data_IF_840119470585
#
_entry.id   IF_840119470585
#
_cell.length_a   1.000
_cell.length_b   1.000
_cell.length_c   1.000
_cell.angle_alpha   90.00
_cell.angle_beta   90.00
_cell.angle_gamma   90.00
#
_symmetry.space_group_name_H-M   'P 1'
#
loop_
_entity.id
_entity.type
_entity.pdbx_description
1 polymer ?
#
# COMPACT_ATOMS: atom_id res chain seq x y z
N UNK A 1 -50.93 19.93 25.39
CA UNK A 1 -49.86 20.07 25.60
C UNK A 1 -49.11 19.31 24.93
N UNK A 2 -49.23 19.14 23.86
CA UNK A 2 -48.20 18.36 23.08
C UNK A 2 -46.76 17.59 23.56
N UNK A 3 -46.67 16.57 24.34
CA UNK A 3 -45.41 16.29 24.32
C UNK A 3 -44.34 15.81 23.42
N UNK A 4 -42.95 16.72 23.18
CA UNK A 4 -42.51 16.58 22.00
C UNK A 4 -41.99 15.50 22.84
N UNK A 5 -41.68 14.30 21.83
CA UNK A 5 -40.55 13.69 22.43
C UNK A 5 -39.19 14.53 22.53
N UNK A 6 -38.25 14.06 23.61
CA UNK A 6 -36.76 14.63 23.77
C UNK A 6 -35.80 14.26 22.50
N UNK A 7 -35.46 14.86 22.02
CA UNK A 7 -34.60 14.28 20.37
C UNK A 7 -33.44 13.69 21.61
N UNK A 8 -32.71 13.00 20.78
CA UNK A 8 -31.38 12.33 21.38
C UNK A 8 -30.32 12.08 20.31
N UNK A 9 -28.94 12.14 20.24
CA UNK A 9 -27.89 12.07 19.32
C UNK A 9 -28.57 10.98 18.28
N UNK A 10 -28.35 9.87 18.88
CA UNK A 10 -29.10 8.75 18.03
C UNK A 10 -30.35 8.46 17.05
N UNK A 11 -31.51 9.68 17.56
CA UNK A 11 -32.18 10.07 16.59
C UNK A 11 -31.86 10.97 15.41
N UNK A 12 -30.94 11.37 15.75
CA UNK A 12 -30.10 12.16 14.45
C UNK A 12 -29.21 11.47 13.79
N UNK A 13 -28.90 10.01 13.83
CA UNK A 13 -28.12 8.84 13.39
C UNK A 13 -26.82 8.48 13.70
N UNK A 14 -26.22 8.95 14.95
CA UNK A 14 -25.31 8.98 15.49
C UNK A 14 -25.43 8.09 17.12
N UNK A 15 -24.97 6.79 16.86
CA UNK A 15 -25.14 6.10 18.02
C UNK A 15 -23.58 6.02 19.27
N UNK A 16 -23.53 6.75 19.79
CA UNK A 16 -22.34 6.65 20.75
C UNK A 16 -22.03 5.25 21.27
N UNK A 17 -22.94 4.68 21.85
CA UNK A 17 -23.05 3.40 22.41
C UNK A 17 -22.13 2.27 21.06
N UNK A 18 -22.51 2.23 20.26
CA UNK A 18 -21.43 2.05 19.01
C UNK A 18 -20.91 1.79 18.86
N UNK A 19 -19.95 3.54 18.87
CA UNK A 19 -18.35 3.42 18.73
C UNK A 19 -17.80 3.20 20.12
N UNK A 20 -18.31 2.92 21.33
CA UNK A 20 -17.69 2.67 22.48
C UNK A 20 -17.42 1.28 22.75
N UNK A 21 -18.83 0.63 22.11
CA UNK A 21 -18.59 -1.07 21.36
C UNK A 21 -17.45 -1.44 20.60
N UNK A 22 -17.29 -0.91 19.73
CA UNK A 22 -15.91 -0.62 18.73
C UNK A 22 -14.73 -0.57 19.39
N UNK A 23 -14.63 0.20 19.85
CA UNK A 23 -13.17 0.34 20.81
C UNK A 23 -13.25 -0.58 22.23
N UNK A 24 -13.98 -0.96 22.16
CA UNK A 24 -13.70 -1.98 23.35
C UNK A 24 -13.75 -3.72 22.77
N UNK A 25 -14.20 -3.79 21.21
CA UNK A 25 -13.78 -5.00 20.77
C UNK A 25 -11.99 -4.52 20.04
N UNK A 26 -11.16 -4.09 19.52
CA UNK A 26 -10.22 -3.25 18.68
C UNK A 26 -8.93 -3.91 19.88
N UNK A 27 -9.68 -3.19 21.00
CA UNK A 27 -8.17 -3.16 22.23
C UNK A 27 -7.23 -4.71 22.27
N UNK A 28 -7.98 -5.19 21.76
CA UNK A 28 -7.14 -6.86 22.13
C UNK A 28 -5.72 -6.72 20.71
N UNK A 29 -6.55 -6.42 19.46
CA UNK A 29 -5.33 -6.38 18.36
C UNK A 29 -5.15 -5.07 17.99
N UNK A 30 -5.06 -4.50 18.89
CA UNK A 30 -4.76 -2.68 18.92
C UNK A 30 -3.04 -3.10 19.19
N UNK A 31 -3.21 -3.74 20.98
CA UNK A 31 -2.33 -3.70 21.74
C UNK A 31 -1.44 -4.88 21.20
N UNK A 32 -1.58 -5.41 20.17
CA UNK A 32 -0.78 -6.97 19.34
C UNK A 32 0.35 -5.59 18.64
N UNK A 33 0.09 -4.57 18.60
CA UNK A 33 1.10 -3.79 17.26
C UNK A 33 1.99 -2.88 17.83
N UNK A 34 1.65 -3.21 19.37
CA UNK A 34 2.74 -2.07 19.96
C UNK A 34 4.34 -2.10 20.15
N UNK A 35 4.16 -1.02 20.52
CA UNK A 35 6.00 -0.81 20.45
C UNK A 35 6.85 -0.48 21.45
N UNK A 36 8.13 -0.42 22.04
CA UNK A 36 8.91 0.39 23.15
C UNK A 36 8.76 1.64 23.09
N UNK A 37 8.56 2.29 22.08
CA UNK A 37 8.55 3.85 22.02
C UNK A 37 7.25 4.46 21.96
N UNK A 38 5.99 3.80 22.39
CA UNK A 38 4.98 3.99 22.28
C UNK A 38 4.55 4.32 24.06
N UNK A 39 4.22 4.92 23.81
CA UNK A 39 3.75 5.55 25.79
C UNK A 39 2.24 5.64 26.04
N UNK A 40 1.73 4.90 26.88
CA UNK A 40 0.29 5.22 26.86
C UNK A 40 -0.61 4.19 26.21
N UNK A 41 -2.35 3.86 25.92
CA UNK A 41 -3.06 3.29 24.82
C UNK A 41 -3.58 4.37 24.61
N UNK A 42 -5.24 3.31 24.06
CA UNK A 42 -5.63 3.46 23.23
C UNK A 42 -6.89 4.58 24.42
N UNK A 43 -7.86 5.76 23.92
CA UNK A 43 -8.52 6.44 24.84
C UNK A 43 -8.28 7.72 25.20
N UNK A 44 -6.84 7.92 24.80
CA UNK A 44 -6.48 9.62 24.95
C UNK A 44 -6.61 10.60 23.48
N UNK A 45 -6.51 12.09 23.79
CA UNK A 45 -6.81 12.88 23.07
C UNK A 45 -5.72 12.75 22.13
N UNK A 46 -4.60 12.53 22.29
CA UNK A 46 -3.50 11.95 21.39
C UNK A 46 -2.61 11.29 21.92
N UNK A 47 -1.85 10.46 20.52
CA UNK A 47 -0.53 9.37 21.58
C UNK A 47 0.85 9.86 21.62
N UNK A 48 1.63 9.45 22.30
CA UNK A 48 2.58 9.83 22.89
C UNK A 48 3.45 8.61 22.42
N UNK A 49 4.75 8.83 21.35
CA UNK A 49 5.11 8.16 21.17
C UNK A 49 7.17 9.06 21.00
N UNK A 50 8.13 8.22 21.87
CA UNK A 50 9.65 8.79 21.49
C UNK A 50 9.61 8.57 20.92
N UNK A 51 11.46 8.98 20.61
CA UNK A 51 11.91 8.72 19.03
C UNK A 51 13.27 7.35 19.96
N UNK A 52 13.08 6.80 18.98
CA UNK A 52 14.59 5.57 19.06
C UNK A 52 15.55 6.05 19.42
N UNK A 53 16.65 5.38 20.40
CA UNK A 53 17.82 6.49 20.78
C UNK A 53 18.72 5.49 19.38
N UNK A 54 18.65 4.93 19.49
CA UNK A 54 19.50 4.33 18.04
C UNK A 54 19.65 5.39 16.68
N UNK A 55 19.02 6.60 16.97
CA UNK A 55 19.35 7.44 15.91
C UNK A 55 20.25 8.92 16.60
N UNK A 56 21.16 9.46 15.68
CA UNK A 56 21.68 10.63 16.32
C UNK A 56 21.07 11.53 15.69
N UNK A 57 20.56 12.20 14.30
CA UNK A 57 19.93 13.28 13.68
C UNK A 57 18.71 12.52 13.19
N UNK A 58 17.86 12.25 14.08
CA UNK A 58 16.33 11.79 13.33
C UNK A 58 15.59 12.86 12.78
N UNK A 59 15.55 11.97 11.32
CA UNK A 59 14.34 13.03 10.50
C UNK A 59 13.00 12.37 10.68
N UNK A 60 11.68 13.18 10.78
CA UNK A 60 10.65 12.37 10.95
C UNK A 60 10.49 12.22 9.28
N UNK A 61 9.93 11.74 8.87
CA UNK A 61 8.71 11.06 7.87
C UNK A 61 7.04 10.69 7.99
N UNK A 62 6.58 11.17 7.08
CA UNK A 62 5.38 11.36 7.25
C UNK A 62 4.61 11.22 6.31
N UNK A 63 3.83 10.43 6.04
CA UNK A 63 2.71 9.80 4.84
C UNK A 63 1.21 9.63 5.42
N UNK A 64 0.05 10.20 4.47
CA UNK A 64 -0.99 9.97 4.27
C UNK A 64 -2.07 8.97 3.20
N UNK A 65 -2.42 8.28 3.12
CA UNK A 65 -2.97 7.74 1.73
C UNK A 65 -4.40 7.34 2.32
N UNK A 66 -5.27 6.81 1.41
CA UNK A 66 -6.77 6.02 1.07
C UNK A 66 -6.12 4.71 0.44
N UNK A 67 -7.50 4.07 0.72
CA UNK A 67 -7.47 2.50 -0.28
C UNK A 67 -8.12 2.49 -1.26
N UNK A 68 -8.97 4.13 -1.46
CA UNK A 68 -9.42 4.63 -2.73
C UNK A 68 -10.88 3.60 -3.60
N UNK A 69 -10.48 3.08 -4.57
CA UNK A 69 -11.88 2.78 -5.16
C UNK A 69 -11.97 1.13 -5.23
N UNK A 70 -11.09 0.47 -4.82
CA UNK A 70 -11.37 -1.13 -4.43
C UNK A 70 -11.98 -1.25 -2.84
N UNK A 71 -12.18 -0.40 -2.15
CA UNK A 71 -13.04 -0.53 -1.38
C UNK A 71 -14.61 -0.51 -1.93
N UNK A 72 -15.09 0.25 -2.62
CA UNK A 72 -16.38 0.22 -3.13
C UNK A 72 -16.65 -1.19 -4.23
N UNK A 73 -15.43 -2.17 -4.42
CA UNK A 73 -15.73 -3.25 -4.81
C UNK A 73 -15.72 -4.71 -3.14
N UNK A 74 -14.90 -4.17 -2.11
CA UNK A 74 -14.86 -5.01 -0.93
C UNK A 74 -16.34 -4.64 -0.77
N UNK A 75 -16.83 -3.51 -0.46
CA UNK A 75 -18.35 -3.42 0.18
C UNK A 75 -19.47 -4.16 -0.84
N UNK A 76 -19.29 -4.10 -2.07
CA UNK A 76 -19.91 -4.73 -2.67
C UNK A 76 -19.91 -6.34 -2.91
N UNK A 77 -19.15 -6.99 -2.86
CA UNK A 77 -18.68 -8.41 -2.24
C UNK A 77 -18.97 -8.95 -0.69
N UNK A 78 -19.03 -7.60 0.27
CA UNK A 78 -19.40 -7.68 1.79
C UNK A 78 -17.79 -8.44 2.23
N UNK A 79 -16.54 -8.23 2.10
CA UNK A 79 -15.00 -8.24 1.85
C UNK A 79 -14.53 -7.35 2.52
N UNK A 80 -14.09 -6.78 4.18
CA UNK A 80 -13.63 -6.20 5.01
C UNK A 80 -12.32 -6.35 5.34
N UNK A 81 -12.38 -7.41 5.86
CA UNK A 81 -11.13 -7.90 6.35
C UNK A 81 -9.63 -7.47 5.92
N UNK A 82 -9.34 -7.44 4.47
CA UNK A 82 -8.15 -7.83 4.62
C UNK A 82 -7.82 -5.27 3.68
N UNK A 83 -9.00 -4.86 4.18
CA UNK A 83 -9.08 -3.68 3.57
C UNK A 83 -8.38 -2.51 4.20
N UNK A 84 -7.89 -2.72 5.64
CA UNK A 84 -7.15 -2.60 6.45
C UNK A 84 -5.42 -2.37 6.25
N UNK A 85 -4.94 -4.14 5.91
CA UNK A 85 -3.88 -3.90 5.13
C UNK A 85 -3.19 -3.24 4.00
N UNK A 86 -4.32 -3.44 3.02
CA UNK A 86 -4.31 -2.16 2.22
C UNK A 86 -3.82 -0.82 2.51
N UNK A 87 -4.88 -0.49 2.95
CA UNK A 87 -4.43 1.33 3.97
C UNK A 87 -3.31 1.05 4.87
N UNK A 88 -2.29 0.50 5.21
CA UNK A 88 -1.30 0.35 6.33
C UNK A 88 -0.48 0.15 4.95
N UNK A 89 -0.70 -0.72 4.23
CA UNK A 89 0.52 -0.92 3.19
C UNK A 89 1.14 0.48 2.03
N UNK A 90 -0.33 1.19 1.71
CA UNK A 90 -0.12 2.31 1.21
C UNK A 90 0.76 3.48 1.50
N UNK A 91 0.41 3.70 2.95
CA UNK A 91 1.37 4.45 3.90
C UNK A 91 2.42 4.12 4.19
N UNK A 92 3.07 2.66 4.83
CA UNK A 92 3.86 2.39 4.72
C UNK A 92 5.28 2.38 3.62
N UNK A 93 4.82 1.59 2.71
CA UNK A 93 5.27 1.35 1.48
C UNK A 93 5.95 3.00 1.16
N UNK A 94 4.82 3.85 1.02
CA UNK A 94 5.64 5.25 0.64
C UNK A 94 7.01 5.73 1.49
N UNK A 95 7.18 5.64 2.88
CA UNK A 95 7.59 6.13 3.91
C UNK A 95 9.27 5.00 4.06
N UNK A 96 9.06 3.75 3.82
CA UNK A 96 10.09 2.85 3.61
C UNK A 96 10.85 3.23 1.76
N UNK A 97 10.30 3.90 1.17
CA UNK A 97 11.01 4.20 0.24
C UNK A 97 11.86 5.29 0.13
N UNK A 98 11.89 6.32 1.64
CA UNK A 98 12.39 6.79 1.62
C UNK A 98 14.02 6.58 2.90
N UNK A 99 13.91 5.20 3.24
CA UNK A 99 14.58 4.41 4.07
C UNK A 99 13.84 4.54 5.61
N UNK A 100 12.90 5.13 5.51
CA UNK A 100 12.23 5.84 6.87
C UNK A 100 11.87 4.28 7.75
N UNK A 101 11.93 3.62 8.95
CA UNK A 101 11.25 3.11 9.61
C UNK A 101 10.21 3.44 10.26
N UNK A 102 8.87 2.56 9.43
CA UNK A 102 7.40 3.04 10.64
C UNK A 102 7.82 3.42 11.75
N UNK A 103 7.16 4.22 12.75
CA UNK A 103 6.96 4.11 13.92
C UNK A 103 5.77 3.94 14.34
N UNK A 104 4.69 4.65 13.60
CA UNK A 104 3.43 4.71 14.62
C UNK A 104 2.40 5.09 13.39
N UNK A 105 1.06 4.56 13.60
CA UNK A 105 0.05 4.48 12.34
C UNK A 105 -1.21 5.16 13.49
N UNK A 106 -1.92 6.29 12.46
CA UNK A 106 -3.67 6.19 12.99
C UNK A 106 -4.37 6.19 11.66
N UNK A 107 -5.64 6.04 11.91
CA UNK A 107 -6.85 5.94 10.94
C UNK A 107 -7.69 6.97 11.35
N UNK A 108 -8.68 6.65 9.96
CA UNK A 108 -9.71 7.78 10.08
C UNK A 108 -10.62 6.85 9.21
N UNK A 109 -12.03 6.29 10.09
CA UNK A 109 -12.95 5.67 9.41
C UNK A 109 -14.16 6.38 9.54
N UNK A 110 -15.10 7.05 8.55
CA UNK A 110 -15.76 7.92 8.16
C UNK A 110 -16.89 7.27 7.74
N UNK A 111 -18.44 7.15 7.81
CA UNK A 111 -19.15 5.89 7.57
C UNK A 111 -20.71 7.05 7.61
N UNK A 112 -22.13 6.35 6.79
CA UNK A 112 -23.04 7.09 7.10
C UNK A 112 -23.95 6.59 8.66
N UNK A 113 -23.13 5.46 8.65
CA UNK A 113 -24.12 5.28 9.93
C UNK A 113 -22.81 3.65 10.54
N UNK A 114 -22.34 3.93 11.91
CA UNK A 114 -21.46 2.81 11.88
C UNK A 114 -22.25 1.34 11.89
N UNK A 115 -21.55 0.69 10.83
CA UNK A 115 -21.55 -1.26 11.62
C UNK A 115 -20.38 -1.70 12.48
N UNK A 116 -20.57 -2.12 13.31
CA UNK A 116 -19.41 -2.47 14.56
C UNK A 116 -18.92 -3.60 14.02
N UNK A 117 -19.42 -4.31 12.79
CA UNK A 117 -18.70 -5.68 12.60
C UNK A 117 -17.89 -5.46 11.82
N UNK A 118 -18.39 -4.57 10.51
CA UNK A 118 -17.42 -4.19 9.39
C UNK A 118 -16.34 -3.11 9.97
N UNK A 119 -16.75 -2.19 10.73
CA UNK A 119 -15.65 -1.55 10.47
C UNK A 119 -14.43 -2.25 11.98
N UNK A 120 -14.68 -3.06 12.85
CA UNK A 120 -13.53 -4.00 13.68
C UNK A 120 -12.88 -4.94 12.83
N UNK A 121 -13.71 -5.37 11.52
CA UNK A 121 -12.90 -6.10 10.50
C UNK A 121 -12.06 -5.42 9.53
N UNK A 122 -12.25 -4.29 9.33
CA UNK A 122 -11.41 -3.03 8.68
C UNK A 122 -10.29 -2.95 10.18
N UNK A 123 -10.46 -2.54 10.63
CA UNK A 123 -9.44 -2.31 12.08
C UNK A 123 -8.44 -3.03 11.93
N UNK A 124 -8.88 -4.78 12.20
CA UNK A 124 -8.28 -5.51 12.36
C UNK A 124 -7.11 -6.05 11.49
N UNK A 125 -7.95 -5.79 10.35
CA UNK A 125 -7.07 -5.56 8.98
C UNK A 125 -5.60 -4.24 9.24
N UNK A 126 -6.28 -3.57 9.56
CA UNK A 126 -5.01 -2.22 9.93
C UNK A 126 -4.40 -2.70 10.85
N UNK A 127 -4.54 -3.27 12.11
CA UNK A 127 -3.56 -3.65 13.09
C UNK A 127 -2.74 -5.13 12.75
N UNK A 128 -3.43 -5.96 11.75
CA UNK A 128 -2.44 -6.97 11.06
C UNK A 128 -1.36 -6.21 10.21
N UNK A 129 -1.67 -5.54 9.37
CA UNK A 129 -1.25 -4.57 8.44
C UNK A 129 0.60 -3.74 9.51
N UNK A 130 -0.42 -3.06 10.48
CA UNK A 130 0.92 -2.49 11.36
C UNK A 130 1.83 -3.34 11.93
N UNK A 131 1.40 -5.15 12.11
CA UNK A 131 2.23 -5.95 12.51
C UNK A 131 3.02 -6.33 11.45
N UNK A 132 2.74 -6.24 10.47
CA UNK A 132 3.81 -6.67 8.90
C UNK A 132 4.64 -5.47 9.28
N UNK A 133 4.14 -4.32 9.23
CA UNK A 133 5.53 -3.37 8.63
C UNK A 133 6.20 -3.26 10.51
N UNK A 134 5.95 -4.11 11.53
CA UNK A 134 6.58 -3.15 12.41
C UNK A 134 5.91 -2.11 13.08
N UNK A 135 4.92 -1.30 12.71
CA UNK A 135 4.42 -0.49 12.99
C UNK A 135 3.54 -0.33 14.03
N UNK A 136 3.13 0.62 15.10
CA UNK A 136 2.16 0.68 16.48
C UNK A 136 0.71 1.37 15.70
N UNK A 137 -0.08 0.89 16.42
CA UNK A 137 -1.54 1.41 15.96
C UNK A 137 -1.89 2.32 16.96
N UNK A 138 -1.79 3.46 16.75
CA UNK A 138 -1.59 4.47 18.00
C UNK A 138 -3.11 4.78 18.64
N UNK A 139 -4.00 4.72 17.69
CA UNK A 139 -5.04 5.85 17.70
C UNK A 139 -6.17 5.81 16.25
N UNK A 140 -6.59 6.48 16.45
CA UNK A 140 -7.78 6.33 15.48
C UNK A 140 -9.03 7.35 15.17
N UNK A 141 -9.67 7.47 14.39
CA UNK A 141 -11.05 8.61 14.46
C UNK A 141 -11.91 7.32 13.75
N UNK A 142 -13.35 7.50 14.92
CA UNK A 142 -14.52 6.85 14.10
C UNK A 142 -15.44 7.97 13.95
N UNK A 143 -15.63 8.06 12.35
CA UNK A 143 -16.74 9.08 12.44
C UNK A 143 -18.11 8.52 11.81
N UNK A 144 -19.40 8.83 12.33
CA UNK A 144 -20.48 8.71 12.06
C UNK A 144 -21.34 10.12 11.26
N UNK A 145 -21.17 10.03 9.91
CA UNK A 145 -21.90 11.29 8.95
C UNK A 145 -22.87 11.24 8.24
N UNK A 146 -24.13 10.90 8.95
CA UNK A 146 -25.33 10.61 8.15
C UNK A 146 -25.53 12.19 7.55
N UNK A 147 -25.94 10.64 6.04
CA UNK A 147 -25.90 12.12 4.76
C UNK A 147 -25.49 12.69 3.78
N UNK A 148 -23.54 12.18 4.64
CA UNK A 148 -22.35 12.10 3.97
C UNK A 148 -22.22 11.00 2.85
N UNK A 149 -22.55 9.95 3.29
CA UNK A 149 -22.28 8.54 3.02
C UNK A 149 -23.67 8.04 3.38
N UNK A 150 -23.88 7.19 2.33
CA UNK A 150 -24.92 6.52 1.67
C UNK A 150 -25.17 5.14 2.32
N UNK A 151 -26.54 4.56 3.17
CA UNK A 151 -25.87 3.02 2.89
C UNK A 151 -24.99 2.91 4.07
N UNK A 152 -24.34 1.49 3.90
CA UNK A 152 -23.45 0.84 4.55
C UNK A 152 -22.06 1.48 3.84
N UNK A 153 -21.94 2.54 2.99
CA UNK A 153 -20.95 3.30 2.73
C UNK A 153 -19.63 3.86 3.76
N UNK A 154 -18.60 3.14 3.40
CA UNK A 154 -17.52 3.90 4.12
C UNK A 154 -16.12 4.48 3.43
N UNK A 155 -15.08 5.33 4.10
CA UNK A 155 -14.42 5.69 3.61
C UNK A 155 -13.08 5.59 4.67
N UNK A 156 -12.09 5.23 4.39
CA UNK A 156 -10.63 5.18 5.33
C UNK A 156 -9.49 5.81 5.20
N UNK A 157 -8.94 6.69 5.61
CA UNK A 157 -7.77 7.10 5.85
C UNK A 157 -6.85 6.89 6.78
N UNK A 158 -5.12 6.55 5.97
CA UNK A 158 -4.15 6.33 7.05
C UNK A 158 -3.33 7.43 7.31
N UNK A 159 -2.91 7.71 8.60
CA UNK A 159 -1.53 8.26 8.53
C UNK A 159 -0.30 7.88 9.01
N UNK A 160 0.85 7.93 8.87
CA UNK A 160 1.82 7.13 8.99
C UNK A 160 3.07 8.29 9.29
N UNK A 161 4.00 8.08 10.71
CA UNK A 161 4.83 8.47 11.00
C UNK A 161 6.04 7.67 10.86
N UNK A 162 7.04 7.73 10.58
CA UNK A 162 8.50 7.18 10.53
C UNK A 162 9.77 7.73 10.94
N UNK A 163 10.66 6.84 10.85
CA UNK A 163 11.73 7.90 11.24
C UNK A 163 13.36 7.41 10.58
N UNK A 164 13.77 8.31 9.94
CA UNK A 164 15.54 7.67 9.13
C UNK A 164 16.58 9.00 9.81
N UNK A 165 17.71 8.06 9.72
CA UNK A 165 18.96 9.03 9.88
C UNK A 165 19.11 9.50 9.02
N UNK A 166 19.66 10.86 9.26
CA UNK A 166 19.76 12.12 8.12
C UNK A 166 20.57 11.46 7.29
N UNK A 167 21.69 11.11 7.66
CA UNK A 167 22.73 10.86 6.39
C UNK A 167 21.90 9.44 5.38
N UNK A 168 21.14 8.52 6.42
CA UNK A 168 20.24 7.23 5.36
C UNK A 168 19.54 7.61 4.56
N UNK A 169 19.01 8.97 4.21
CA UNK A 169 18.30 9.30 3.57
C UNK A 169 17.65 8.64 2.20
N UNK A 170 16.80 8.03 1.73
CA UNK A 170 17.15 7.62 0.03
C UNK A 170 16.66 8.42 -0.89
N UNK A 171 17.36 9.53 -1.32
CA UNK A 171 16.29 10.49 -2.17
C UNK A 171 16.27 10.37 -3.73
N UNK A 172 17.44 9.63 -3.87
CA UNK A 172 17.87 9.04 -5.25
C UNK A 172 19.24 9.60 -6.03
N UNK A 173 19.85 10.68 -5.32
CA UNK A 173 20.30 11.14 -5.36
C UNK A 173 21.88 11.00 -6.02
N UNK A 174 22.06 9.42 -5.50
CA UNK A 174 23.05 8.41 -5.48
C UNK A 174 22.52 7.52 -6.94
N UNK A 175 21.64 7.96 -7.60
CA UNK A 175 21.75 7.34 -8.92
C UNK A 175 22.47 7.40 -9.38
N UNK A 176 23.57 6.43 -10.37
CA UNK A 176 24.36 7.18 -11.24
C UNK A 176 24.27 6.07 -12.80
N UNK A 177 24.36 6.22 -13.40
CA UNK A 177 24.87 5.81 -15.07
C UNK A 177 25.03 4.33 -15.46
N UNK A 178 24.51 3.15 -14.98
CA UNK A 178 25.19 1.55 -14.74
C UNK A 178 24.55 0.98 -13.58
N UNK A 179 23.83 2.13 -13.31
CA UNK A 179 22.90 1.46 -11.96
C UNK A 179 21.91 0.41 -12.70
N UNK A 180 21.45 -0.53 -11.84
CA UNK A 180 20.48 -1.64 -11.98
C UNK A 180 18.87 -1.38 -11.33
N UNK A 181 17.61 -2.08 -11.94
CA UNK A 181 16.64 -2.03 -11.31
C UNK A 181 16.34 -3.30 -10.64
N UNK A 182 16.51 -3.62 -9.32
CA UNK A 182 16.07 -4.56 -8.65
C UNK A 182 14.20 -4.55 -8.34
N UNK A 183 13.57 -5.54 -9.12
CA UNK A 183 11.88 -5.56 -9.09
C UNK A 183 11.71 -6.15 -8.09
N UNK A 184 10.70 -5.84 -7.13
CA UNK A 184 10.13 -6.93 -6.18
C UNK A 184 8.12 -7.21 -6.31
N UNK A 185 8.25 -8.09 -6.79
CA UNK A 185 6.43 -8.89 -6.45
C UNK A 185 5.57 -8.06 -6.14
N UNK A 186 4.63 -7.79 -6.44
CA UNK A 186 2.86 -7.61 -6.07
C UNK A 186 2.54 -8.35 -6.18
N UNK A 187 2.04 -8.80 -4.68
CA UNK A 187 0.36 -9.88 -4.30
C UNK A 187 -0.47 -9.73 -5.60
N UNK A 188 -1.14 -8.63 -6.04
CA UNK A 188 -2.03 -7.98 -7.30
C UNK A 188 -1.97 -6.88 -7.36
N UNK A 189 -3.08 -6.10 -8.02
CA UNK A 189 -3.24 -4.88 -8.36
C UNK A 189 -2.90 -3.66 -7.00
N UNK A 190 -2.45 -4.39 -6.19
CA UNK A 190 -2.39 -3.35 -4.83
C UNK A 190 -4.14 -2.68 -4.76
N UNK A 191 -3.55 -0.97 -4.68
CA UNK A 191 -4.63 -0.27 -4.15
C UNK A 191 -5.04 0.43 -5.37
N UNK A 192 -4.48 0.20 -6.64
CA UNK A 192 -4.53 1.21 -7.27
C UNK A 192 -5.30 0.88 -8.63
N UNK A 193 -5.81 1.89 -9.75
CA UNK A 193 -6.67 1.28 -11.01
C UNK A 193 -7.65 0.72 -10.79
N UNK A 194 -8.17 1.06 -9.26
CA UNK A 194 -9.66 0.17 -9.33
C UNK A 194 -11.03 0.93 -10.08
N UNK A 195 -10.76 2.05 -10.26
CA UNK A 195 -12.05 2.89 -11.18
C UNK A 195 -12.25 2.03 -12.43
N UNK A 196 -10.60 1.44 -12.61
CA UNK A 196 -10.71 0.88 -13.80
C UNK A 196 -11.13 -0.45 -14.40
N UNK A 197 -10.53 -1.25 -12.92
CA UNK A 197 -11.05 -2.52 -12.44
C UNK A 197 -12.64 -2.52 -12.65
N UNK A 198 -13.22 -1.65 -12.09
CA UNK A 198 -14.88 -2.33 -11.79
C UNK A 198 -15.32 -1.34 -13.14
N UNK A 199 -14.92 -0.42 -14.03
CA UNK A 199 -15.26 0.33 -15.44
C UNK A 199 -15.55 -1.34 -16.38
N UNK A 200 -14.31 -2.17 -16.16
CA UNK A 200 -14.12 -3.59 -16.76
C UNK A 200 -15.46 -4.33 -16.41
N UNK A 201 -15.12 -4.75 -15.00
CA UNK A 201 -16.37 -5.42 -14.68
C UNK A 201 -17.61 -5.05 -15.32
N UNK A 202 -18.09 -4.24 -15.18
CA UNK A 202 -19.34 -3.52 -15.77
C UNK A 202 -19.39 -3.80 -17.36
N UNK A 203 -18.64 -3.42 -18.04
CA UNK A 203 -18.89 -3.48 -19.88
C UNK A 203 -18.49 -4.92 -20.16
N UNK A 204 -17.57 -5.75 -19.52
CA UNK A 204 -17.44 -7.13 -19.55
C UNK A 204 -18.58 -8.35 -19.07
N UNK A 205 -19.61 -7.39 -18.24
CA UNK A 205 -20.69 -7.86 -17.34
C UNK A 205 -20.50 -9.16 -16.71
N UNK A 206 -19.20 -9.45 -16.39
CA UNK A 206 -18.09 -10.12 -15.21
C UNK A 206 -18.55 -10.46 -13.87
N UNK A 207 -18.74 -11.19 -13.40
CA UNK A 207 -19.10 -11.53 -11.76
C UNK A 207 -17.61 -12.00 -11.61
N UNK A 208 -16.89 -11.18 -10.40
CA UNK A 208 -15.90 -11.72 -10.62
C UNK A 208 -15.93 -12.86 -8.95
N UNK A 209 -16.56 -13.28 -8.48
CA UNK A 209 -17.17 -14.50 -7.41
C UNK A 209 -17.44 -15.57 -8.01
N UNK A 210 -17.97 -15.69 -9.47
CA UNK A 210 -18.34 -16.80 -10.09
C UNK A 210 -17.10 -17.07 -11.18
N UNK A 211 -16.33 -16.13 -11.42
CA UNK A 211 -15.19 -16.11 -12.42
C UNK A 211 -13.92 -16.88 -12.07
N UNK A 212 -13.29 -17.90 -11.93
CA UNK A 212 -12.41 -18.96 -11.73
C UNK A 212 -10.85 -18.58 -12.48
N UNK A 213 -10.01 -18.36 -12.07
CA UNK A 213 -8.68 -17.84 -12.46
C UNK A 213 -7.45 -18.01 -11.96
N UNK A 214 -6.79 -19.48 -12.35
CA UNK A 214 -5.80 -20.07 -12.10
C UNK A 214 -6.20 -20.35 -10.41
N UNK A 215 -7.23 -21.12 -10.55
CA UNK A 215 -7.91 -22.17 -9.68
C UNK A 215 -8.59 -21.40 -8.44
N UNK A 216 -8.45 -20.04 -8.21
CA UNK A 216 -9.41 -19.13 -7.24
C UNK A 216 -10.16 -18.51 -8.19
N UNK A 217 -11.03 -17.66 -7.29
CA UNK A 217 -12.16 -17.09 -7.86
C UNK A 217 -11.52 -15.39 -8.48
N UNK A 218 -12.12 -14.80 -9.25
CA UNK A 218 -11.53 -13.71 -9.60
C UNK A 218 -11.41 -12.61 -8.95
N UNK A 219 -12.49 -12.49 -7.72
CA UNK A 219 -12.60 -11.67 -6.15
C UNK A 219 -11.54 -12.03 -5.61
N UNK A 220 -10.43 -13.21 -5.37
CA UNK A 220 -9.59 -13.29 -4.49
C UNK A 220 -8.97 -12.65 -5.05
N UNK A 221 -8.28 -12.52 -6.52
CA UNK A 221 -7.04 -11.59 -7.44
C UNK A 221 -7.22 -10.58 -7.05
N UNK A 222 -8.61 -9.76 -7.23
CA UNK A 222 -8.71 -8.25 -7.01
C UNK A 222 -8.61 -7.83 -5.47
N UNK A 223 -9.02 -8.92 -4.52
CA UNK A 223 -9.06 -8.15 -3.23
C UNK A 223 -7.86 -9.06 -2.40
N UNK A 224 -7.39 -9.28 -3.17
CA UNK A 224 -5.77 -9.75 -2.87
C UNK A 224 -4.96 -8.46 -1.94
N UNK A 225 -4.92 -8.42 -0.29
CA UNK A 225 -4.05 -7.26 -0.11
C UNK A 225 -2.84 -6.83 -0.83
N UNK A 226 -2.79 -5.15 -0.48
CA UNK A 226 -1.24 -4.83 -1.25
C UNK A 226 -0.25 -5.47 -0.09
N UNK A 227 0.54 -5.72 -0.66
CA UNK A 227 1.91 -6.46 0.09
C UNK A 227 2.64 -4.99 0.30
N UNK A 228 3.27 -5.39 2.29
CA UNK A 228 4.12 -4.44 2.57
C UNK A 228 5.75 -5.10 2.58
N UNK A 229 6.34 -3.77 2.25
CA UNK A 229 8.09 -4.36 1.45
C UNK A 229 8.66 -4.06 2.54
N UNK A 230 8.38 -3.43 4.37
CA UNK A 230 8.83 -2.60 4.50
C UNK A 230 9.97 -3.19 5.54
N UNK A 231 9.66 -4.82 5.85
CA UNK A 231 11.01 -5.60 6.69
C UNK A 231 11.93 -6.14 5.74
N UNK A 232 11.59 -6.28 4.38
CA UNK A 232 12.10 -6.40 3.17
C UNK A 232 13.41 -5.64 3.24
N UNK A 233 13.12 -4.25 2.79
CA UNK A 233 13.75 -3.03 2.50
C UNK A 233 14.44 -2.88 3.43
N UNK A 234 14.15 -2.40 4.79
CA UNK A 234 14.91 -2.04 5.92
C UNK A 234 15.74 -2.74 5.55
N UNK A 235 15.43 -4.32 5.86
CA UNK A 235 16.73 -5.42 5.95
C UNK A 235 18.17 -5.30 4.68
N UNK A 236 17.34 -4.47 3.71
CA UNK A 236 18.09 -4.48 2.53
C UNK A 236 19.25 -3.42 2.52
N UNK A 237 18.80 -2.44 2.90
CA UNK A 237 19.31 -1.24 3.25
C UNK A 237 20.45 -0.87 4.49
N UNK A 238 20.10 -2.20 5.15
CA UNK A 238 21.16 -2.16 6.22
C UNK A 238 22.18 -3.19 6.08
N UNK A 239 21.91 -3.53 4.64
CA UNK A 239 23.38 -4.58 4.46
C UNK A 239 24.15 -3.71 2.80
N UNK A 240 23.23 -3.30 1.78
CA UNK A 240 23.88 -2.50 1.07
C UNK A 240 23.13 -0.65 0.77
N UNK A 241 24.10 -0.66 -0.55
CA UNK A 241 24.42 1.26 -0.75
C UNK A 241 22.95 0.99 -1.89
N UNK A 242 21.82 1.47 -1.11
CA UNK A 242 20.57 1.64 -2.11
C UNK A 242 20.60 3.17 -2.39
N UNK A 243 20.31 3.41 -3.81
CA UNK A 243 20.36 4.81 -4.35
C UNK A 243 19.11 5.47 -4.45
N UNK A 244 18.03 4.45 -5.14
CA UNK A 244 16.37 4.83 -5.49
C UNK A 244 15.81 3.97 -4.37
N UNK A 245 14.32 4.25 -4.52
CA UNK A 245 13.62 3.41 -4.38
C UNK A 245 11.71 3.66 -4.97
N UNK A 246 11.46 3.10 -5.76
CA UNK A 246 10.21 3.34 -6.20
C UNK A 246 8.72 2.48 -6.02
N UNK A 247 7.91 2.80 -5.31
CA UNK A 247 6.73 2.17 -4.83
C UNK A 247 5.73 2.21 -6.04
N UNK A 248 5.43 1.37 -7.00
CA UNK A 248 4.65 1.42 -8.15
C UNK A 248 3.22 1.64 -7.44
N UNK A 249 2.65 2.54 -7.53
CA UNK A 249 0.89 3.17 -7.31
C UNK A 249 0.25 3.49 -8.48
N UNK A 250 -0.67 4.93 -8.20
CA UNK A 250 -0.87 5.43 -9.22
C UNK A 250 -0.56 6.11 -10.15
N UNK A 251 -0.41 5.98 -11.48
CA UNK A 251 0.58 6.70 -12.39
C UNK A 251 1.55 5.16 -13.15
N UNK A 252 1.66 3.98 -12.09
CA UNK A 252 2.58 2.88 -12.63
C UNK A 252 4.01 3.33 -13.20
N UNK A 253 4.57 2.68 -13.87
CA UNK A 253 5.91 2.39 -14.25
C UNK A 253 6.72 3.76 -14.51
N UNK A 254 5.37 4.77 -15.20
CA UNK A 254 5.77 5.71 -16.08
C UNK A 254 5.46 6.85 -15.04
N UNK A 255 5.21 6.81 -14.40
CA UNK A 255 5.32 8.59 -13.21
C UNK A 255 6.29 7.68 -12.13
N UNK A 256 6.34 6.81 -11.67
CA UNK A 256 6.25 6.29 -10.39
C UNK A 256 8.45 6.29 -10.62
N UNK A 257 8.92 5.25 -11.36
CA UNK A 257 10.12 5.03 -11.76
C UNK A 257 10.80 6.38 -11.99
N UNK A 258 11.01 7.05 -12.90
CA UNK A 258 11.14 8.13 -13.15
C UNK A 258 11.15 9.42 -11.61
N UNK A 259 10.07 9.51 -11.00
CA UNK A 259 9.98 10.46 -10.02
C UNK A 259 11.61 10.19 -9.24
N UNK A 260 11.73 8.85 -9.01
CA UNK A 260 13.21 8.53 -8.11
C UNK A 260 14.56 9.04 -8.90
N UNK A 261 14.38 9.08 -10.21
CA UNK A 261 15.21 9.06 -11.06
C UNK A 261 15.87 10.62 -11.06
N UNK A 262 17.64 10.76 -11.13
CA UNK A 262 18.07 12.22 -11.31
C UNK A 262 17.70 12.77 -12.32
N UNK A 263 17.74 14.23 -12.57
CA UNK A 263 17.54 14.86 -13.53
C UNK A 263 18.04 14.57 -14.85
N UNK A 264 17.77 14.54 -16.07
CA UNK A 264 18.71 13.43 -17.50
C UNK A 264 19.04 12.29 -17.32
N UNK A 265 18.65 11.07 -16.74
CA UNK A 265 18.12 9.94 -16.15
C UNK A 265 17.02 9.36 -17.25
N UNK A 266 17.23 7.97 -16.91
CA UNK A 266 16.13 7.46 -17.51
C UNK A 266 16.28 5.84 -17.09
N UNK A 267 15.15 4.92 -16.67
CA UNK A 267 14.97 3.59 -16.60
C UNK A 267 14.91 3.19 -18.23
N UNK A 268 15.50 2.05 -18.48
CA UNK A 268 15.12 0.80 -19.65
C UNK A 268 14.55 -0.06 -18.91
N UNK A 269 13.16 -0.61 -19.28
CA UNK A 269 12.21 -1.74 -18.62
C UNK A 269 12.41 -2.74 -19.97
N UNK A 270 12.74 -4.32 -19.40
CA UNK A 270 12.80 -4.78 -20.91
C UNK A 270 11.49 -5.74 -19.71
N UNK A 271 10.06 -5.63 -21.05
CA UNK A 271 9.62 -6.42 -20.52
C UNK A 271 8.83 -7.77 -20.63
N UNK A 272 9.97 -8.56 -21.06
CA UNK A 272 10.24 -9.67 -21.58
C UNK A 272 11.24 -10.13 -20.38
N UNK A 273 11.61 -9.30 -19.31
CA UNK A 273 12.15 -10.08 -18.45
C UNK A 273 11.16 -10.45 -16.95
N UNK A 274 10.04 -10.05 -17.35
CA UNK A 274 8.75 -10.90 -15.86
C UNK A 274 7.48 -11.56 -17.14
N UNK A 275 7.07 -12.29 -16.12
CA UNK A 275 5.41 -12.54 -17.12
C UNK A 275 4.51 -11.52 -15.66
N UNK A 276 3.24 -10.84 -16.51
CA UNK A 276 2.19 -10.26 -15.49
C UNK A 276 1.89 -11.98 -14.95
N UNK A 277 0.89 -11.17 -13.61
CA UNK A 277 0.16 -12.76 -13.08
C UNK A 277 -1.05 -12.31 -13.60
N UNK A 278 -2.39 -13.34 -13.77
CA UNK A 278 -3.10 -13.79 -14.53
C UNK A 278 -3.77 -12.47 -14.90
N UNK A 279 -4.41 -11.85 -13.78
CA UNK A 279 -5.12 -10.76 -13.37
C UNK A 279 -5.18 -9.85 -14.03
N UNK A 280 -3.74 -9.55 -14.54
CA UNK A 280 -3.79 -8.46 -15.71
C UNK A 280 -3.76 -8.81 -16.65
N UNK A 281 -3.32 -9.80 -17.13
CA UNK A 281 -3.74 -10.64 -19.03
C UNK A 281 -4.89 -10.40 -19.27
N UNK A 282 -6.20 -10.63 -17.78
CA UNK A 282 -7.57 -10.94 -17.97
C UNK A 282 -8.08 -9.69 -18.24
N UNK A 283 -7.30 -8.40 -16.83
CA UNK A 283 -8.23 -6.85 -17.02
C UNK A 283 -7.97 -6.59 -18.45
N UNK A 284 -6.76 -6.65 -19.07
CA UNK A 284 -5.84 -6.40 -20.45
C UNK A 284 -6.84 -6.56 -21.52
N UNK A 285 -7.01 -8.19 -21.33
CA UNK A 285 -8.05 -8.85 -22.26
C UNK A 285 -9.95 -8.11 -22.24
N UNK A 286 -10.57 -8.65 -21.00
CA UNK A 286 -11.66 -8.23 -20.36
C UNK A 286 -12.07 -6.27 -20.92
N UNK A 287 -10.83 -5.81 -20.49
CA UNK A 287 -11.46 -4.05 -20.58
C UNK A 287 -10.86 -3.60 -22.12
N UNK A 288 -10.32 -4.69 -22.87
CA UNK A 288 -9.31 -3.95 -24.14
C UNK A 288 -8.57 -3.62 -24.04
N UNK A 289 -7.95 -3.20 -23.00
CA UNK A 289 -6.94 -2.03 -22.18
C UNK A 289 -5.29 -2.06 -23.28
N UNK A 290 -5.36 -0.94 -23.80
CA UNK A 290 -3.94 -0.86 -24.45
C UNK A 290 -2.65 -1.29 -23.39
N UNK A 291 -1.23 -1.79 -23.76
CA UNK A 291 -0.21 -2.45 -23.24
C UNK A 291 0.43 -0.78 -22.27
N UNK A 292 0.25 0.15 -22.84
CA UNK A 292 0.23 1.32 -22.72
C UNK A 292 0.24 1.74 -21.16
N UNK A 293 -1.46 1.54 -21.54
CA UNK A 293 -2.31 2.39 -20.31
C UNK A 293 -2.35 0.75 -19.02
N UNK A 294 -1.59 -0.02 -19.54
CA UNK A 294 -1.46 -1.01 -18.47
C UNK A 294 -0.54 -0.96 -17.23
N UNK A 295 0.37 -0.11 -17.98
CA UNK A 295 1.04 0.24 -16.99
C UNK A 295 1.45 1.22 -16.72
N UNK A 296 0.64 2.29 -17.46
CA UNK A 296 0.33 3.68 -16.68
C UNK A 296 -0.48 3.33 -15.23
N UNK A 297 -1.52 2.54 -15.46
CA UNK A 297 -2.45 2.74 -14.40
C UNK A 297 -2.53 1.50 -13.22
N UNK A 298 -1.51 0.16 -13.62
CA UNK A 298 -1.55 -0.80 -12.91
C UNK A 298 0.27 -1.08 -12.79
N UNK A 299 0.04 -1.67 -11.31
CA UNK A 299 1.93 -2.14 -11.55
C UNK A 299 2.35 -3.29 -12.11
N UNK A 300 1.34 -4.44 -12.73
CA UNK A 300 1.93 -5.12 -13.98
C UNK A 300 2.59 -6.40 -13.11
N UNK A 301 2.48 -6.60 -11.76
CA UNK A 301 3.12 -7.25 -11.00
C UNK A 301 4.27 -7.04 -10.60
N UNK A 302 4.55 -5.89 -10.61
CA UNK A 302 5.57 -5.38 -9.82
C UNK A 302 5.73 -3.74 -9.00
N UNK A 303 5.53 -4.33 -7.53
CA UNK A 303 4.84 -3.34 -6.89
C UNK A 303 6.05 -2.29 -5.97
N UNK A 304 7.33 -2.67 -6.06
CA UNK A 304 8.27 -1.92 -5.93
C UNK A 304 9.45 -2.23 -6.31
N UNK A 305 10.54 -1.15 -6.68
CA UNK A 305 11.44 -0.98 -7.92
C UNK A 305 12.73 -0.41 -6.70
N UNK A 306 14.08 -1.13 -6.33
CA UNK A 306 14.92 -0.71 -5.93
C UNK A 306 15.80 -0.33 -6.76
N UNK A 307 16.80 0.49 -6.70
CA UNK A 307 18.33 1.27 -7.76
C UNK A 307 19.24 0.92 -7.16
N UNK A 308 20.66 0.27 -7.29
CA UNK A 308 21.61 0.06 -6.99
C UNK A 308 22.37 -0.17 -7.52
N UNK A 309 24.41 -0.05 -7.66
CA UNK A 309 24.99 -0.48 -8.15
C UNK A 309 24.87 -1.66 -9.02
N UNK A 310 25.19 -2.32 -10.22
CA UNK A 310 25.22 -3.56 -10.74
C UNK A 310 25.84 -4.59 -10.14
N UNK A 311 26.98 -4.63 -9.60
CA UNK A 311 27.90 -5.54 -8.67
C UNK A 311 27.05 -6.00 -7.19
N UNK A 312 26.26 -5.22 -6.94
CA UNK A 312 25.13 -5.36 -6.20
C UNK A 312 24.03 -6.22 -6.06
N UNK A 313 23.55 -6.56 -7.35
CA UNK A 313 22.29 -7.12 -7.79
C UNK A 313 21.83 -8.17 -7.68
N UNK A 314 23.33 -9.09 -7.68
CA UNK A 314 22.41 -10.48 -7.46
C UNK A 314 22.82 -10.69 -5.75
N UNK A 315 23.76 -10.04 -5.36
CA UNK A 315 23.06 -9.88 -3.66
C UNK A 315 22.03 -9.62 -3.23
N UNK A 316 21.34 -8.10 -3.86
CA UNK A 316 20.57 -7.60 -3.39
C UNK A 316 18.96 -9.05 -3.43
N UNK A 317 19.49 -9.61 -4.56
CA UNK A 317 18.06 -10.90 -5.05
C UNK A 317 18.54 -11.46 -3.96
N UNK A 318 19.44 -12.13 -3.98
CA UNK A 318 19.96 -12.89 -3.04
C UNK A 318 19.27 -12.91 -1.17
N UNK A 319 19.30 -11.85 -0.79
CA UNK A 319 18.82 -11.28 0.68
C UNK A 319 17.25 -10.88 0.20
N UNK A 320 16.79 -10.32 -0.74
CA UNK A 320 15.28 -10.45 -0.82
C UNK A 320 14.31 -11.34 -1.02
N UNK A 321 15.65 -12.50 -1.66
CA UNK A 321 14.56 -13.94 -1.37
C UNK A 321 14.78 -14.57 -0.25
N UNK A 322 15.32 -14.76 0.77
CA UNK A 322 15.73 -14.95 2.03
C UNK A 322 14.82 -14.08 3.29
N UNK A 323 14.58 -12.60 2.91
CA UNK A 323 13.67 -12.09 3.75
C UNK A 323 12.40 -12.74 3.45
N UNK A 324 12.18 -13.70 2.15
CA UNK A 324 10.69 -14.08 2.04
C UNK A 324 9.95 -13.59 0.49
N UNK A 325 11.29 -12.66 0.28
CA UNK A 325 10.50 -12.15 -0.55
C UNK A 325 10.53 -13.52 -1.77
N UNK A 326 9.45 -14.21 -1.94
CA UNK A 326 9.52 -15.52 -2.85
C UNK A 326 8.91 -14.58 -4.43
N UNK A 327 10.00 -14.81 -5.26
CA UNK A 327 9.48 -14.83 -6.69
C UNK A 327 8.17 -15.49 -6.65
N UNK A 328 7.10 -14.77 -7.22
CA UNK A 328 5.67 -15.43 -6.83
C UNK A 328 5.96 -16.65 -7.92
N UNK A 329 5.57 -17.85 -8.21
CA UNK A 329 5.08 -18.19 -9.73
C UNK A 329 5.38 -18.01 -11.00
N UNK A 330 5.05 -16.54 -11.24
CA UNK A 330 4.83 -15.99 -12.25
C UNK A 330 5.90 -14.80 -12.30
N UNK A 331 6.65 -14.40 -11.25
CA UNK A 331 7.37 -13.35 -11.38
C UNK A 331 8.73 -13.86 -10.89
N UNK A 332 9.61 -14.47 -11.81
CA UNK A 332 10.91 -14.61 -11.72
C UNK A 332 11.77 -12.94 -11.31
N UNK A 333 12.25 -12.98 -10.56
CA UNK A 333 12.93 -11.87 -10.36
C UNK A 333 13.57 -11.25 -11.88
N UNK A 334 13.90 -10.19 -12.14
CA UNK A 334 13.94 -9.67 -13.48
C UNK A 334 15.16 -9.63 -13.15
N UNK A 335 16.03 -10.16 -14.56
CA UNK A 335 17.35 -9.40 -15.18
C UNK A 335 17.30 -8.16 -14.94
N UNK A 336 18.48 -7.46 -14.92
CA UNK A 336 18.67 -6.17 -14.22
C UNK A 336 17.78 -5.26 -15.74
N UNK A 337 17.39 -4.44 -15.01
CA UNK A 337 16.75 -3.10 -15.46
C UNK A 337 18.06 -2.22 -15.01
N UNK A 338 18.21 -1.57 -16.52
CA UNK A 338 19.50 -0.11 -16.25
C UNK A 338 19.15 0.79 -16.56
N UNK A 339 19.65 1.81 -15.22
CA UNK A 339 19.83 3.18 -15.29
C UNK A 339 20.67 3.72 -16.54
N UNK A 340 19.85 4.41 -17.48
CA UNK A 340 21.32 4.95 -18.54
C UNK A 340 20.78 6.69 -18.20
N UNK A 341 21.87 7.48 -19.05
CA UNK A 341 21.68 8.54 -19.54
C UNK A 341 21.05 9.10 -21.11
N UNK A 342 19.80 9.81 -20.81
CA UNK A 342 19.12 10.39 -21.97
C UNK A 342 20.54 10.88 -23.42
N UNK A 343 21.59 10.92 -23.00
CA UNK A 343 22.54 10.93 -24.18
C UNK A 343 22.53 9.82 -24.79
N UNK A 344 22.43 8.56 -23.92
CA UNK A 344 22.51 7.14 -24.67
C UNK A 344 21.89 6.57 -25.56
N UNK A 345 20.95 7.43 -26.07
CA UNK A 345 19.12 6.31 -26.53
C UNK A 345 19.31 7.15 -27.79
N UNK A 346 20.19 7.29 -28.31
CA UNK A 346 20.23 7.39 -30.13
C UNK A 346 20.34 6.50 -30.85
N UNK A 347 20.62 5.25 -30.47
CA UNK A 347 20.23 3.96 -30.65
C UNK A 347 19.24 2.53 -30.52
N UNK A 348 18.41 2.47 -30.60
CA UNK A 348 17.45 1.57 -30.85
C UNK A 348 16.18 0.96 -30.64
N UNK A 349 15.60 2.19 -30.86
CA UNK A 349 14.25 2.12 -31.04
C UNK A 349 13.60 1.75 -32.31
N UNK A 350 13.93 0.90 -33.18
CA UNK A 350 13.36 0.68 -33.97
C UNK A 350 11.85 0.07 -34.12
N UNK A 351 10.36 0.54 -34.75
CA UNK A 351 9.58 -0.23 -34.52
C UNK A 351 8.80 -1.70 -33.76
#
# INVERSE_FOLDING_TARGET
VTNKTSLSYKDAGVDIDAGNDLVDRIKGVVKQTRRPEVMGGLGGFGALCALPQKYREPILVSGTDGVGTKLRLAMDLKRHDTIGIDLVAMCVNDLVVQGAEPLFFLDYFATGKLDVDTAASVITGIAEGCKQSGCALVGGETAEMPGMYHGDDYDVAGFCVGVVEKSEIIDGSKVTPGDVLVALGASGPHSNGYSLVRKILDVSNTNPEQTSLEGKSLADHLLEPTKIYVKSILSLIEQLDIHAIAHLTGGGFWENIPRVLPQGMQAVIDEASWQWPAVFSWLQQAGNVSRHEMYRTFNCGVGMVVALPAELADKAVELLTASGEKPGKSVSLPRQLRVLSKSSLIRNIAD
#
